data_IF_925661087197
#
_entry.id   IF_925661087197
#
_cell.length_a   1.000
_cell.length_b   1.000
_cell.length_c   1.000
_cell.angle_alpha   90.00
_cell.angle_beta   90.00
_cell.angle_gamma   90.00
#
_symmetry.space_group_name_H-M   'P 1'
#
loop_
_entity.id
_entity.type
_entity.pdbx_description
1 polymer ?
#
# COMPACT_ATOMS: atom_id res chain seq x y z
N UNK A 1 -13.58 5.29 0.63
CA UNK A 1 -12.59 4.79 1.54
C UNK A 1 -13.15 3.94 2.60
N UNK A 2 -12.96 4.76 3.43
CA UNK A 2 -13.59 3.89 5.07
C UNK A 2 -14.84 3.27 5.16
N UNK A 3 -15.84 3.69 4.46
CA UNK A 3 -17.27 3.00 3.80
C UNK A 3 -16.56 1.68 3.68
N UNK A 4 -16.30 1.73 2.98
CA UNK A 4 -16.10 0.40 1.88
C UNK A 4 -15.19 -0.88 2.66
N UNK A 5 -13.98 -0.09 3.28
CA UNK A 5 -13.64 -0.92 4.41
C UNK A 5 -14.20 -1.30 5.88
N UNK A 6 -15.57 -0.48 6.34
CA UNK A 6 -16.06 -1.41 6.75
C UNK A 6 -17.18 -2.24 6.93
N UNK A 7 -17.94 -1.85 5.56
CA UNK A 7 -18.71 -2.93 4.94
C UNK A 7 -17.71 -4.38 4.90
N UNK A 8 -16.43 -4.01 4.06
CA UNK A 8 -15.54 -5.80 3.39
C UNK A 8 -15.31 -6.23 5.23
N UNK A 9 -14.84 -5.57 6.30
CA UNK A 9 -14.73 -6.15 7.38
C UNK A 9 -16.19 -6.69 7.95
N UNK A 10 -17.44 -5.85 7.79
CA UNK A 10 -18.24 -6.98 8.32
C UNK A 10 -18.41 -7.69 7.72
N UNK A 11 -18.64 -8.07 6.38
CA UNK A 11 -18.65 -8.82 5.10
C UNK A 11 -17.52 -10.59 5.40
N UNK A 12 -16.83 -9.67 6.34
CA UNK A 12 -15.09 -11.19 6.51
C UNK A 12 -14.58 -11.21 5.20
N UNK A 13 -14.48 -9.91 4.47
CA UNK A 13 -14.01 -9.64 3.13
C UNK A 13 -12.27 -9.51 3.41
N UNK A 14 -11.45 -9.72 2.32
CA UNK A 14 -10.31 -9.32 2.20
C UNK A 14 -10.14 -8.50 1.31
N UNK A 15 -9.73 -7.18 1.68
CA UNK A 15 -9.18 -5.86 0.52
C UNK A 15 -7.82 -5.80 -0.03
N UNK A 16 -7.54 -5.63 -1.19
CA UNK A 16 -6.45 -4.99 -1.77
C UNK A 16 -6.36 -3.40 -2.22
N UNK A 17 -5.51 -2.40 -1.83
CA UNK A 17 -5.47 -1.16 -2.34
C UNK A 17 -4.73 -1.18 -3.05
N UNK A 18 -5.31 -0.49 -4.35
CA UNK A 18 -3.96 -0.21 -5.66
C UNK A 18 -4.30 1.21 -5.79
N UNK A 19 -3.00 1.83 -6.11
CA UNK A 19 -3.05 3.41 -6.28
C UNK A 19 -1.52 3.43 -7.04
N UNK A 20 -1.48 5.02 -7.49
CA UNK A 20 -0.22 5.51 -8.35
C UNK A 20 0.56 5.67 -7.39
N UNK A 21 0.61 7.21 -6.71
CA UNK A 21 1.58 8.05 -5.83
C UNK A 21 1.59 6.89 -4.22
N UNK A 22 2.80 6.52 -3.59
CA UNK A 22 2.51 5.76 -2.57
C UNK A 22 1.93 6.31 -1.33
N UNK A 23 1.89 6.22 -0.40
CA UNK A 23 2.12 7.01 1.03
C UNK A 23 3.10 7.43 1.33
N UNK A 24 2.91 8.32 2.21
CA UNK A 24 4.35 8.94 2.42
C UNK A 24 5.73 8.98 1.59
N UNK A 25 5.16 9.46 0.35
CA UNK A 25 6.11 9.56 -0.83
C UNK A 25 5.90 11.57 -0.56
N UNK A 26 6.83 12.09 -0.96
CA UNK A 26 6.94 13.33 -1.05
C UNK A 26 5.49 14.30 -1.38
N UNK A 27 5.12 13.56 -2.49
CA UNK A 27 4.47 13.92 -3.13
C UNK A 27 2.93 13.79 -2.97
N UNK A 28 2.85 13.16 -1.94
CA UNK A 28 1.59 13.20 -0.68
C UNK A 28 1.37 14.29 0.28
N UNK A 29 0.73 14.98 0.46
CA UNK A 29 0.42 15.76 1.32
C UNK A 29 0.66 14.91 2.77
N UNK A 30 1.47 15.93 3.66
CA UNK A 30 1.65 14.71 5.14
C UNK A 30 0.54 14.40 5.80
N UNK A 31 -0.36 15.24 6.18
CA UNK A 31 -1.80 15.18 6.93
C UNK A 31 -2.63 14.19 6.26
N UNK A 32 -2.23 13.60 4.80
CA UNK A 32 -3.30 12.50 3.81
C UNK A 32 -2.38 11.49 4.18
N UNK A 33 -1.39 11.21 3.83
CA UNK A 33 -0.42 9.99 4.40
C UNK A 33 -0.44 9.68 5.91
N UNK A 34 -0.67 10.31 7.07
CA UNK A 34 -0.92 10.35 8.17
C UNK A 34 -2.12 9.52 8.32
N UNK A 35 -3.59 10.55 7.77
CA UNK A 35 -4.71 9.37 8.10
C UNK A 35 -4.84 8.69 7.47
N UNK A 36 -4.25 8.15 6.26
CA UNK A 36 -4.52 7.19 5.13
C UNK A 36 -3.41 6.08 6.07
N UNK A 37 -2.54 6.28 7.15
CA UNK A 37 -1.42 5.60 7.92
C UNK A 37 -2.60 5.18 9.23
N UNK A 38 -3.50 6.07 9.98
CA UNK A 38 -4.22 5.37 10.56
C UNK A 38 -5.57 4.40 10.19
N UNK A 39 -6.14 4.93 9.06
CA UNK A 39 -6.76 4.16 8.44
C UNK A 39 -6.91 2.59 8.46
N UNK A 40 -5.24 2.19 7.56
CA UNK A 40 -4.69 1.06 7.28
C UNK A 40 -4.32 0.49 8.65
N UNK A 41 -3.87 0.80 9.85
CA UNK A 41 -3.80 0.81 10.80
C UNK A 41 -5.31 -0.14 11.37
N UNK A 42 -6.19 0.79 11.21
CA UNK A 42 -7.45 0.71 11.79
C UNK A 42 -7.88 -0.69 11.22
N UNK A 43 -7.71 -1.27 10.03
CA UNK A 43 -8.22 -2.27 8.80
C UNK A 43 -7.10 -3.12 9.29
N UNK A 44 -6.06 -3.02 9.58
CA UNK A 44 -5.19 -3.98 9.06
C UNK A 44 -5.39 -5.26 8.78
N UNK A 45 -6.44 -6.05 9.33
CA UNK A 45 -7.04 -7.16 9.28
C UNK A 45 -7.41 -7.55 7.86
N UNK A 46 -8.25 -6.82 7.61
CA UNK A 46 -8.92 -6.51 6.38
C UNK A 46 -8.12 -6.29 5.16
N UNK A 47 -7.47 -5.51 5.03
CA UNK A 47 -6.13 -5.04 4.39
C UNK A 47 -5.05 -6.12 4.07
N UNK A 48 -5.27 -7.25 2.45
CA UNK A 48 -4.40 -7.83 2.80
C UNK A 48 -2.66 -7.29 2.12
N UNK A 49 -3.06 -6.67 1.60
CA UNK A 49 -1.79 -5.98 0.08
C UNK A 49 -1.98 -4.33 -0.27
N UNK A 50 -1.09 -3.89 -0.56
CA UNK A 50 -1.48 -2.61 -1.18
C UNK A 50 -0.39 -2.53 -2.48
N UNK A 51 -0.79 -1.54 -3.07
CA UNK A 51 -0.02 -2.37 -4.75
C UNK A 51 0.14 -0.65 -4.98
N UNK A 52 1.45 0.20 -5.99
CA UNK A 52 1.57 1.33 -6.15
C UNK A 52 2.46 1.71 -7.01
N UNK A 53 3.11 2.44 -8.07
CA UNK A 53 4.00 3.17 -8.63
C UNK A 53 4.88 4.04 -8.49
N UNK A 54 5.02 5.11 -9.53
CA UNK A 54 4.89 6.53 -9.36
C UNK A 54 6.48 7.22 -9.23
N UNK A 55 7.43 6.09 -8.51
CA UNK A 55 8.72 6.15 -8.00
C UNK A 55 9.42 5.50 -8.91
N UNK A 56 8.89 4.68 -9.82
CA UNK A 56 9.31 4.00 -11.12
C UNK A 56 10.39 2.94 -10.75
N UNK A 57 10.79 2.33 -9.50
CA UNK A 57 11.82 1.56 -8.95
C UNK A 57 10.50 0.67 -8.32
N UNK A 58 11.50 -1.01 -8.19
CA UNK A 58 10.65 -2.14 -7.42
C UNK A 58 11.59 -1.78 -6.19
N UNK A 59 10.28 -1.76 -4.87
CA UNK A 59 10.50 -0.92 -3.75
C UNK A 59 9.35 -1.43 -2.46
N UNK A 60 9.77 -2.11 -1.47
CA UNK A 60 9.09 -2.53 -0.53
C UNK A 60 9.07 -1.55 0.62
N UNK A 61 7.69 -1.13 1.20
CA UNK A 61 7.40 -0.06 2.30
C UNK A 61 6.88 -0.92 3.19
N UNK A 62 6.77 -1.22 4.46
CA UNK A 62 6.24 -1.46 5.77
C UNK A 62 5.41 -0.73 6.22
N UNK A 63 3.80 -0.98 7.02
CA UNK A 63 3.28 -0.28 7.61
C UNK A 63 3.89 -0.49 9.56
N UNK A 64 3.69 -0.19 10.18
CA UNK A 64 4.19 -0.62 11.72
C UNK A 64 2.70 0.12 12.42
N UNK A 65 2.68 -1.16 13.74
CA UNK A 65 1.48 -0.68 14.64
C UNK A 65 2.16 0.14 15.73
N UNK A 66 0.96 1.18 15.66
CA UNK A 66 1.19 2.57 16.44
C UNK A 66 1.54 1.94 18.11
N UNK A 67 0.82 0.87 18.19
CA UNK A 67 0.73 0.71 19.87
C UNK A 67 1.81 -0.30 19.94
N UNK A 68 2.41 -1.20 19.04
CA UNK A 68 3.00 -1.93 19.38
C UNK A 68 4.77 -2.20 18.40
N UNK A 69 5.64 -1.49 18.83
CA UNK A 69 6.85 -1.00 18.63
C UNK A 69 7.64 -2.65 17.67
N UNK A 70 7.71 -2.31 16.76
CA UNK A 70 8.58 -3.08 15.68
C UNK A 70 7.54 -4.46 15.07
N UNK A 71 6.18 -3.98 15.20
CA UNK A 71 5.57 -5.20 14.48
C UNK A 71 4.60 -4.49 13.26
N UNK A 72 5.42 -5.09 11.97
CA UNK A 72 4.64 -5.02 10.93
C UNK A 72 3.15 -5.47 10.57
N UNK A 73 2.46 -4.58 10.26
CA UNK A 73 1.07 -4.99 9.90
C UNK A 73 0.71 -4.87 8.28
N UNK A 74 1.07 -3.98 7.52
CA UNK A 74 0.65 -4.14 6.21
C UNK A 74 2.16 -3.82 4.88
N UNK A 75 2.08 -5.05 3.93
CA UNK A 75 3.15 -4.43 3.41
C UNK A 75 2.39 -3.28 2.03
N UNK A 76 3.28 -3.02 1.10
CA UNK A 76 3.30 -2.17 0.41
C UNK A 76 4.39 -2.26 -0.76
N UNK A 77 3.75 -2.62 -1.78
CA UNK A 77 4.59 -2.52 -2.72
C UNK A 77 4.76 -1.86 -3.91
N UNK A 78 5.83 -1.51 -4.30
CA UNK A 78 5.88 -0.11 -5.40
C UNK A 78 6.46 -0.95 -6.49
N UNK A 79 5.79 -1.04 -7.43
CA UNK A 79 6.27 -1.74 -9.19
C UNK A 79 6.88 -1.01 -9.77
N UNK A 80 8.38 -1.19 -10.48
CA UNK A 80 9.00 -0.47 -11.17
C UNK A 80 8.12 -0.50 -12.49
N UNK A 81 8.58 1.04 -13.39
CA UNK A 81 7.94 1.55 -14.55
C UNK A 81 8.01 0.53 -15.76
N UNK A 82 7.72 0.34 -16.73
CA UNK A 82 7.64 0.22 -18.31
C UNK A 82 8.92 0.85 -18.93
N UNK A 83 8.66 2.07 -18.83
CA UNK A 83 9.39 3.24 -19.32
C UNK A 83 10.91 3.52 -18.52
N UNK A 84 11.89 3.30 -19.39
CA UNK A 84 13.23 3.50 -18.70
C UNK A 84 13.28 4.75 -18.15
N UNK A 85 12.77 5.77 -18.26
CA UNK A 85 13.11 7.13 -17.36
C UNK A 85 13.43 6.63 -15.81
N UNK A 86 14.45 7.32 -15.44
CA UNK A 86 15.55 8.06 -15.88
C UNK A 86 16.28 6.54 -16.60
N UNK A 87 16.76 6.07 -16.22
CA UNK A 87 18.06 4.63 -16.02
C UNK A 87 17.07 3.73 -15.65
N UNK A 88 16.29 3.19 -15.76
CA UNK A 88 15.52 2.03 -15.46
C UNK A 88 15.54 1.15 -16.80
N UNK A 89 15.44 -0.06 -16.40
CA UNK A 89 14.69 -1.38 -17.04
C UNK A 89 14.04 -1.60 -17.74
N UNK A 90 12.79 -1.55 -18.23
CA UNK A 90 11.80 -1.45 -18.51
C UNK A 90 11.04 -3.32 -18.09
N UNK A 91 10.56 -2.50 -17.13
CA UNK A 91 9.39 -4.01 -16.12
C UNK A 91 8.72 -4.13 -15.99
N UNK A 92 7.81 -5.05 -15.57
CA UNK A 92 6.79 -5.31 -14.81
C UNK A 92 7.01 -6.57 -13.27
N UNK A 93 5.50 -6.46 -12.63
CA UNK A 93 5.60 -7.18 -11.79
C UNK A 93 4.55 -8.14 -11.88
N UNK A 94 4.69 -9.62 -11.54
CA UNK A 94 3.67 -9.97 -11.23
C UNK A 94 3.63 -10.83 -9.93
N UNK A 95 1.94 -10.89 -9.22
CA UNK A 95 1.56 -10.66 -8.11
C UNK A 95 0.42 -12.59 -7.97
N UNK A 96 1.16 -13.36 -6.95
CA UNK A 96 0.16 -14.60 -6.60
C UNK A 96 -0.26 -13.97 -5.42
N UNK A 97 -1.89 -14.65 -5.66
CA UNK A 97 -2.46 -14.14 -4.17
C UNK A 97 -3.33 -15.43 -3.98
N UNK A 98 -3.27 -15.73 -2.40
CA UNK A 98 -4.01 -16.84 -2.27
C UNK A 98 -5.77 -16.40 -2.74
N UNK A 99 -6.48 -17.56 -3.68
CA UNK A 99 -7.48 -17.39 -4.25
C UNK A 99 -8.43 -18.13 -3.37
#
# INVERSE_FOLDING_TARGET
MIQELDKSESMGQSVHIVGHVPPGHPDCAKVWSRNFYNIISRYRKTVKGQFYGHTHYDELKLFYSPTELGVPINPLWISPSLTPYEINNPSYKIFYADG
#
